data_IF_368512818053
#
_entry.id   IF_368512818053
#
_cell.length_a   1.000
_cell.length_b   1.000
_cell.length_c   1.000
_cell.angle_alpha   90.00
_cell.angle_beta   90.00
_cell.angle_gamma   90.00
#
_symmetry.space_group_name_H-M   'P 1'
#
loop_
_entity.id
_entity.type
_entity.pdbx_description
1 polymer ?
#
# COMPACT_ATOMS: atom_id res chain seq x y z
N UNK A 1 -7.81 1.48 11.66
CA UNK A 1 -8.41 0.23 10.97
C UNK A 1 -6.90 -0.60 10.96
N UNK A 2 -7.74 -1.79 11.81
CA UNK A 2 -6.43 -2.73 12.72
C UNK A 2 -5.85 -4.18 11.91
N UNK A 3 -4.69 -4.13 11.30
CA UNK A 3 -4.58 -5.71 11.20
C UNK A 3 -4.56 -6.95 12.29
N UNK A 4 -5.80 -7.51 11.76
CA UNK A 4 -5.39 -8.74 12.28
C UNK A 4 -4.35 -9.83 11.98
N UNK A 5 -4.02 -10.47 12.74
CA UNK A 5 -2.89 -11.65 12.70
C UNK A 5 -3.62 -13.02 13.00
N UNK A 6 -3.50 -13.82 12.05
CA UNK A 6 -3.71 -15.06 12.33
C UNK A 6 -2.39 -16.34 12.48
N UNK A 7 -3.02 -17.35 13.36
CA UNK A 7 -1.73 -18.17 13.05
C UNK A 7 -2.42 -19.74 13.25
N UNK A 8 -2.02 -20.60 12.13
CA UNK A 8 -2.72 -21.59 11.68
C UNK A 8 -1.57 -22.72 11.78
N UNK A 9 -1.36 -23.63 12.72
CA UNK A 9 -0.20 -24.67 12.55
C UNK A 9 -1.06 -25.84 10.93
N UNK A 10 -0.01 -26.56 10.15
CA UNK A 10 -0.58 -27.25 8.86
C UNK A 10 0.79 -27.92 9.22
N UNK A 11 0.58 -29.47 9.31
CA UNK A 11 1.68 -30.60 9.43
C UNK A 11 3.08 -29.74 10.69
N UNK A 12 3.73 -29.78 9.80
CA UNK A 12 5.14 -29.10 10.20
C UNK A 12 5.39 -27.66 9.61
N UNK A 13 4.60 -27.07 9.63
CA UNK A 13 4.53 -25.81 8.73
C UNK A 13 3.84 -24.98 9.74
N UNK A 14 4.24 -23.46 10.18
CA UNK A 14 3.46 -22.60 10.90
C UNK A 14 2.96 -21.44 9.78
N UNK A 15 1.68 -21.33 9.58
CA UNK A 15 1.10 -20.51 8.81
C UNK A 15 0.59 -19.07 9.62
N UNK A 16 1.17 -18.22 8.64
CA UNK A 16 0.60 -16.78 9.30
C UNK A 16 -0.18 -16.04 8.26
N UNK A 17 -1.00 -15.66 8.86
CA UNK A 17 -2.07 -14.61 7.98
C UNK A 17 -2.44 -13.55 8.35
N UNK A 18 -2.22 -12.17 7.63
CA UNK A 18 -2.60 -11.14 7.86
C UNK A 18 -3.61 -10.44 6.96
N UNK A 19 -4.65 -9.77 7.75
CA UNK A 19 -5.70 -9.16 7.25
C UNK A 19 -6.02 -8.11 7.63
N UNK A 20 -6.58 -7.21 6.84
CA UNK A 20 -6.88 -5.21 7.02
C UNK A 20 -8.09 -5.63 5.88
N UNK A 21 -8.96 -5.09 6.50
CA UNK A 21 -10.21 -3.97 5.41
C UNK A 21 -9.40 -3.21 4.75
N UNK A 22 -9.46 -2.66 3.83
CA UNK A 22 -9.06 -1.61 3.27
C UNK A 22 -10.07 -0.64 2.62
N UNK A 23 -11.22 -0.95 1.91
CA UNK A 23 -11.94 -0.19 1.83
C UNK A 23 -12.30 1.40 2.30
N UNK A 24 -12.45 1.52 3.17
CA UNK A 24 -12.32 3.11 3.78
C UNK A 24 -10.83 3.88 3.76
N UNK A 25 -9.68 2.89 3.25
CA UNK A 25 -8.74 3.91 2.67
C UNK A 25 -8.68 4.42 1.56
N UNK A 26 -8.90 2.88 0.28
CA UNK A 26 -9.49 3.39 -0.97
C UNK A 26 -10.65 4.78 -0.59
N UNK A 27 -11.43 4.55 -0.62
CA UNK A 27 -12.78 5.83 -0.42
C UNK A 27 -11.90 6.88 -0.34
N UNK A 28 -11.14 7.33 1.16
CA UNK A 28 -10.72 8.41 1.33
C UNK A 28 -9.94 8.70 0.46
N UNK A 29 -8.75 7.62 -0.54
CA UNK A 29 -8.02 8.66 -1.47
C UNK A 29 -9.09 8.86 -2.62
N UNK A 30 -9.72 8.13 -3.00
CA UNK A 30 -10.91 8.28 -3.80
C UNK A 30 -11.22 9.67 -3.97
N UNK A 31 -11.61 10.37 -2.48
CA UNK A 31 -12.27 11.63 -2.63
C UNK A 31 -11.40 12.89 -1.95
N UNK A 32 -9.89 12.53 -1.30
CA UNK A 32 -8.71 13.34 -1.55
C UNK A 32 -8.35 13.80 -3.14
N UNK A 33 -8.52 12.65 -3.74
CA UNK A 33 -7.95 12.87 -5.17
C UNK A 33 -9.12 13.65 -5.52
N UNK A 34 -10.38 13.50 -5.90
CA UNK A 34 -11.33 14.13 -6.54
C UNK A 34 -11.51 15.68 -6.02
N UNK A 35 -11.51 16.16 -4.85
CA UNK A 35 -11.43 17.20 -4.03
C UNK A 35 -10.18 17.92 -4.57
N UNK A 36 -8.88 17.35 -4.93
CA UNK A 36 -7.91 17.53 -5.88
C UNK A 36 -7.07 18.42 -4.55
N UNK A 37 -6.81 17.18 -3.52
CA UNK A 37 -5.67 17.29 -2.66
C UNK A 37 -4.62 16.66 -3.27
N UNK A 38 -4.01 17.09 -4.15
CA UNK A 38 -2.92 16.32 -5.15
C UNK A 38 -2.18 17.57 -5.08
N UNK A 39 -0.82 17.41 -4.39
CA UNK A 39 0.31 17.84 -4.97
C UNK A 39 0.51 19.43 -5.55
N UNK A 40 -0.19 19.87 -4.42
CA UNK A 40 0.51 21.47 -3.93
C UNK A 40 1.59 21.00 -3.41
N UNK A 41 2.46 22.24 -3.23
CA UNK A 41 4.11 22.33 -2.66
C UNK A 41 3.99 22.10 -0.89
N UNK A 42 2.70 22.19 -0.61
CA UNK A 42 2.25 22.14 1.26
C UNK A 42 1.77 20.81 1.27
N UNK A 43 0.62 20.83 0.32
CA UNK A 43 0.02 19.33 0.59
C UNK A 43 0.62 17.76 -0.83
N UNK A 44 1.44 17.44 -0.13
CA UNK A 44 2.39 16.65 -0.60
C UNK A 44 1.82 15.04 -0.76
N UNK A 45 0.50 14.87 -0.12
CA UNK A 45 0.13 13.32 -0.10
C UNK A 45 -0.33 12.95 -1.44
N UNK A 46 0.82 11.98 -2.10
CA UNK A 46 0.55 11.31 -3.16
C UNK A 46 -0.22 10.02 -2.85
N UNK A 47 -0.25 9.87 -2.00
CA UNK A 47 -1.06 7.97 -1.73
C UNK A 47 -1.05 7.95 0.12
N UNK A 48 -2.32 6.76 0.03
CA UNK A 48 -1.87 6.40 1.21
C UNK A 48 -2.37 4.96 1.30
N UNK A 49 -1.63 3.79 1.46
CA UNK A 49 -1.35 2.26 1.54
C UNK A 49 -1.10 1.82 2.40
N UNK A 50 -2.27 0.76 2.76
CA UNK A 50 -2.43 0.21 3.99
C UNK A 50 -1.28 -0.56 4.10
N UNK A 51 -0.99 -0.91 5.47
CA UNK A 51 0.31 -1.87 5.66
C UNK A 51 0.15 -3.58 4.89
N UNK A 52 -1.03 -4.40 5.11
CA UNK A 52 -1.22 -5.33 4.37
C UNK A 52 -0.69 -5.20 2.71
N UNK A 53 -0.89 -4.15 2.26
CA UNK A 53 -0.76 -3.78 0.68
C UNK A 53 0.62 -4.15 0.62
N UNK A 54 1.56 -3.17 1.39
CA UNK A 54 3.02 -3.34 1.34
C UNK A 54 3.78 -4.72 1.52
N UNK A 55 3.00 -5.48 2.52
CA UNK A 55 3.78 -6.79 2.71
C UNK A 55 3.25 -7.42 1.84
N UNK A 56 2.12 -7.34 0.57
CA UNK A 56 1.68 -8.63 -0.44
C UNK A 56 2.31 -7.97 -1.22
N UNK A 57 2.36 -6.55 -1.61
CA UNK A 57 3.86 -6.18 -2.49
C UNK A 57 5.05 -6.72 -2.86
N UNK A 58 5.64 -6.71 -1.17
CA UNK A 58 6.99 -7.49 -0.45
C UNK A 58 7.23 -8.22 -1.31
N UNK A 59 5.93 -9.34 -0.72
CA UNK A 59 6.15 -10.72 -1.34
C UNK A 59 5.89 -11.35 -2.30
N UNK A 60 5.76 -10.32 -3.49
CA UNK A 60 4.99 -10.76 -4.56
C UNK A 60 6.43 -10.35 -5.57
N UNK A 61 6.94 -9.43 -5.36
CA UNK A 61 8.05 -8.40 -5.79
C UNK A 61 9.69 -9.67 -5.03
N UNK A 62 9.34 -10.00 -4.30
CA UNK A 62 10.52 -10.57 -3.53
C UNK A 62 11.84 -9.49 -2.95
N UNK A 63 11.25 -8.61 -2.60
CA UNK A 63 11.50 -7.35 -2.05
C UNK A 63 11.17 -7.47 -0.03
N UNK A 64 12.36 -6.46 0.54
CA UNK A 64 12.35 -6.86 2.22
C UNK A 64 11.16 -5.45 2.25
N UNK A 65 10.98 -5.56 3.42
CA UNK A 65 10.01 -4.67 4.44
C UNK A 65 11.14 -3.19 4.02
N UNK A 66 12.52 -3.47 4.21
CA UNK A 66 13.67 -2.51 4.80
C UNK A 66 13.86 -1.78 3.35
N UNK A 67 13.72 -2.67 2.03
CA UNK A 67 13.98 -2.09 0.90
C UNK A 67 12.59 -1.25 0.36
N UNK A 68 11.62 -1.37 0.65
CA UNK A 68 10.63 -0.81 0.74
C UNK A 68 10.46 0.81 1.32
N UNK A 69 11.40 0.47 2.51
CA UNK A 69 11.05 1.95 3.45
C UNK A 69 12.34 2.47 2.64
N UNK A 70 13.60 1.95 2.61
CA UNK A 70 14.37 2.64 1.89
C UNK A 70 14.85 3.36 0.45
N UNK A 71 14.25 2.67 -0.40
CA UNK A 71 14.86 2.99 -1.64
C UNK A 71 13.51 3.42 -1.96
N UNK A 72 13.43 4.77 -2.56
CA UNK A 72 12.88 5.43 -3.46
C UNK A 72 11.72 4.77 -4.78
N UNK A 73 13.24 4.20 -5.59
CA UNK A 73 12.66 3.82 -7.21
C UNK A 73 11.80 2.54 -6.45
N UNK A 74 12.00 1.67 -5.77
CA UNK A 74 10.59 0.66 -4.71
C UNK A 74 9.25 1.39 -5.06
N UNK A 75 9.41 2.40 -4.33
CA UNK A 75 7.94 3.23 -4.06
C UNK A 75 7.61 3.81 -5.69
N UNK A 76 8.36 4.80 -6.16
CA UNK A 76 8.19 4.92 -7.33
C UNK A 76 7.43 4.34 -8.97
N UNK A 77 8.32 2.64 -8.62
CA UNK A 77 7.49 1.38 -9.14
C UNK A 77 5.73 1.23 -8.80
N UNK A 78 6.04 0.92 -7.36
CA UNK A 78 4.63 0.76 -6.94
C UNK A 78 3.66 1.91 -7.36
N UNK A 79 3.93 2.86 -6.95
CA UNK A 79 3.02 4.15 -7.60
C UNK A 79 2.70 4.30 -8.71
N UNK A 80 3.65 3.37 -9.62
CA UNK A 80 3.01 3.64 -11.44
C UNK A 80 2.44 2.55 -11.59
N UNK A 81 2.59 1.39 -10.80
CA UNK A 81 1.51 0.31 -11.27
C UNK A 81 0.31 0.22 -11.30
N UNK A 82 -0.39 0.16 -12.29
CA UNK A 82 -1.50 0.13 -12.30
C UNK A 82 -2.39 -0.84 -11.83
N UNK A 83 -1.84 -1.54 -10.72
CA UNK A 83 -3.01 -2.90 -9.91
C UNK A 83 -3.36 -2.01 -8.89
N UNK A 84 -2.44 -1.20 -8.48
CA UNK A 84 -2.31 -0.06 -7.18
C UNK A 84 -2.80 0.93 -7.32
N UNK A 85 -3.48 1.79 -8.42
CA UNK A 85 -3.91 2.71 -8.67
C UNK A 85 -4.71 3.79 -8.30
N UNK A 86 -5.84 2.21 -7.22
CA UNK A 86 -6.78 2.87 -6.68
C UNK A 86 -6.34 3.22 -5.07
N UNK A 87 -5.18 3.27 -4.72
CA UNK A 87 -4.37 3.73 -3.39
C UNK A 87 -3.84 5.08 -3.49
N UNK A 88 -3.57 5.62 -5.03
CA UNK A 88 -2.93 6.74 -4.71
C UNK A 88 -4.03 8.04 -5.61
N UNK A 89 -3.51 8.82 -4.75
CA UNK A 89 -4.51 10.18 -4.79
C UNK A 89 -4.08 11.07 -5.62
N UNK A 90 -2.67 11.02 -5.79
CA UNK A 90 -2.23 11.69 -7.20
C UNK A 90 -2.17 10.97 -8.59
N UNK A 91 -2.45 11.06 -9.40
CA UNK A 91 -3.12 10.59 -10.92
C UNK A 91 -2.15 10.51 -11.41
N UNK A 92 -1.21 12.00 -11.43
CA UNK A 92 0.46 12.37 -12.69
C UNK A 92 1.02 11.40 -12.75
N UNK A 93 2.37 11.14 -13.24
CA UNK A 93 3.88 10.46 -13.37
C UNK A 93 4.32 10.77 -12.01
N UNK A 94 4.22 9.45 -10.78
CA UNK A 94 5.42 9.75 -9.88
C UNK A 94 6.94 9.61 -10.81
#
# INVERSE_FOLDING_TARGET
MTVQTFYKEEGDKLVITRAQNVGAIVDRNKALSNEGFTGRPDARVVASIPPVVIEHYCNVKGITLHQWMTDPEVRRRFLNDPDYADLRIWKGKV
#
